data_IF_195706945851
#
_entry.id   IF_195706945851
#
_cell.length_a   1.000
_cell.length_b   1.000
_cell.length_c   1.000
_cell.angle_alpha   90.00
_cell.angle_beta   90.00
_cell.angle_gamma   90.00
#
_symmetry.space_group_name_H-M   'P 1'
#
loop_
_entity.id
_entity.type
_entity.pdbx_description
1 polymer ?
#
# COMPACT_ATOMS: atom_id res chain seq x y z
N UNK A 1 -2.68 8.35 -14.32
CA UNK A 1 -2.98 9.17 -13.40
C UNK A 1 -2.87 9.19 -12.00
N UNK A 2 -3.00 7.62 -11.92
CA UNK A 2 -2.49 7.22 -10.41
C UNK A 2 -1.24 7.39 -10.04
N UNK A 3 -0.20 6.89 -11.12
CA UNK A 3 1.33 7.29 -10.81
C UNK A 3 1.57 8.78 -10.57
N UNK A 4 1.04 9.60 -11.04
CA UNK A 4 1.12 11.22 -10.97
C UNK A 4 0.56 12.16 -10.18
N UNK A 5 0.19 11.30 -8.82
CA UNK A 5 -0.59 11.87 -7.65
C UNK A 5 -1.61 12.38 -7.63
N UNK A 6 -2.11 12.35 -8.85
CA UNK A 6 -3.81 12.92 -9.20
C UNK A 6 -4.70 12.42 -8.05
N UNK A 7 -4.41 10.77 -8.33
CA UNK A 7 -5.54 10.22 -7.61
C UNK A 7 -5.01 9.83 -6.04
N UNK A 8 -5.98 10.02 -4.88
CA UNK A 8 -5.52 9.75 -3.88
C UNK A 8 -6.19 8.57 -3.14
N UNK A 9 -4.68 7.54 -2.43
CA UNK A 9 -4.97 6.36 -1.98
C UNK A 9 -5.24 6.41 -0.85
N UNK A 10 -5.82 5.04 -0.91
CA UNK A 10 -6.87 4.93 0.48
C UNK A 10 -6.22 3.37 1.06
N UNK A 11 -5.76 3.97 2.19
CA UNK A 11 -4.95 2.38 2.71
C UNK A 11 -5.82 1.33 2.95
N UNK A 12 -5.90 0.07 1.90
CA UNK A 12 -6.90 -0.66 2.48
C UNK A 12 -6.62 -1.89 3.38
N UNK A 13 -6.20 -1.38 4.08
CA UNK A 13 -6.68 -3.01 5.84
C UNK A 13 -5.66 -3.71 5.90
N UNK A 14 -4.89 -4.37 4.62
CA UNK A 14 -3.88 -5.05 5.47
C UNK A 14 -2.64 -4.79 5.57
N UNK A 15 -2.51 -5.21 6.94
CA UNK A 15 -1.16 -5.38 7.56
C UNK A 15 -1.04 -6.66 7.69
N UNK A 16 -0.49 -7.12 6.42
CA UNK A 16 0.22 -8.68 6.17
C UNK A 16 1.37 -8.53 6.65
N UNK A 17 1.78 -9.56 7.79
CA UNK A 17 2.76 -9.60 8.18
C UNK A 17 3.61 -11.24 7.93
N UNK A 18 3.89 -10.83 6.28
CA UNK A 18 4.51 -12.35 5.61
C UNK A 18 5.57 -12.96 6.49
N UNK A 19 6.14 -11.90 6.29
CA UNK A 19 7.77 -12.50 6.81
C UNK A 19 8.29 -11.54 7.95
N UNK A 20 8.75 -11.70 9.36
CA UNK A 20 9.22 -11.27 10.05
C UNK A 20 9.65 -9.92 10.41
N UNK A 21 10.26 -9.49 9.25
CA UNK A 21 11.28 -8.38 9.01
C UNK A 21 10.56 -6.76 7.76
N UNK A 22 9.57 -7.67 7.18
CA UNK A 22 8.48 -6.49 6.42
C UNK A 22 7.07 -6.16 6.76
N UNK A 23 6.71 -5.11 6.55
CA UNK A 23 5.14 -5.00 6.43
C UNK A 23 4.98 -4.60 5.50
N UNK A 24 4.14 -5.46 4.75
CA UNK A 24 3.20 -4.71 3.91
C UNK A 24 1.95 -3.99 4.41
N UNK A 25 2.07 -3.37 3.08
CA UNK A 25 0.67 -2.00 3.71
C UNK A 25 0.19 -1.93 1.61
N UNK A 26 -1.00 -2.36 1.39
CA UNK A 26 -1.78 -2.16 0.05
C UNK A 26 -2.59 -1.05 0.27
N UNK A 27 -2.55 0.05 -0.73
CA UNK A 27 -3.28 0.70 -1.02
C UNK A 27 -3.83 0.75 -2.49
N UNK A 28 -5.11 1.18 -2.26
CA UNK A 28 -6.79 1.00 -2.93
C UNK A 28 -6.50 2.27 -3.81
N UNK A 29 -6.75 2.60 -4.93
CA UNK A 29 -6.62 4.02 -5.65
C UNK A 29 -8.40 4.05 -5.05
N UNK A 30 -8.99 4.88 -5.14
CA UNK A 30 -10.62 5.43 -4.55
C UNK A 30 -10.94 5.82 -5.45
N UNK A 31 -10.77 6.53 -6.80
CA UNK A 31 -11.02 6.53 -7.89
C UNK A 31 -10.93 5.66 -9.11
N UNK A 32 -10.05 4.71 -9.06
CA UNK A 32 -9.82 3.14 -10.08
C UNK A 32 -9.72 2.13 -10.05
N UNK A 33 -9.60 1.66 -8.48
CA UNK A 33 -10.00 0.71 -7.93
C UNK A 33 -8.38 -0.07 -8.01
N UNK A 34 -7.45 0.62 -8.79
CA UNK A 34 -5.75 0.32 -8.88
C UNK A 34 -5.51 0.22 -7.24
N UNK A 35 -4.58 -0.86 -7.03
CA UNK A 35 -4.01 -1.28 -6.08
C UNK A 35 -2.42 -1.18 -6.03
N UNK A 36 -1.61 -0.60 -5.26
CA UNK A 36 -0.56 -0.61 -5.08
C UNK A 36 -0.01 -1.49 -3.53
N UNK A 37 1.07 -1.62 -3.83
CA UNK A 37 1.70 -2.64 -2.39
C UNK A 37 2.78 -2.46 -2.31
N UNK A 38 3.26 -1.58 -0.78
CA UNK A 38 4.55 -0.72 -0.30
C UNK A 38 4.90 -1.82 0.70
N UNK A 39 6.26 -2.10 0.53
CA UNK A 39 7.02 -3.01 1.54
C UNK A 39 7.66 -2.27 2.56
N UNK A 40 7.61 -2.22 3.22
CA UNK A 40 8.12 -0.99 4.51
C UNK A 40 9.25 -2.08 5.29
N UNK A 41 10.63 -2.31 5.11
CA UNK A 41 11.09 -2.85 6.30
C UNK A 41 10.75 -2.44 7.98
N UNK A 42 10.55 -3.29 8.41
CA UNK A 42 10.13 -3.04 10.52
C UNK A 42 11.77 -2.35 10.47
N UNK A 43 11.64 -0.79 11.08
CA UNK A 43 13.11 -0.83 11.22
C UNK A 43 13.23 -1.24 12.73
N UNK A 44 13.49 -1.58 13.38
CA UNK A 44 14.17 -1.96 14.34
C UNK A 44 14.93 -0.65 15.71
#
# INVERSE_FOLDING_TARGET
MCLIGLHKWKRSGGLNIYASNVREKYFVCTRCGKQKTIYEPKKD
#
